data_IF_292007900078
#
_entry.id   IF_292007900078
#
_cell.length_a   1.000
_cell.length_b   1.000
_cell.length_c   1.000
_cell.angle_alpha   90.00
_cell.angle_beta   90.00
_cell.angle_gamma   90.00
#
_symmetry.space_group_name_H-M   'P 1'
#
loop_
_entity.id
_entity.type
_entity.pdbx_description
1 polymer ?
#
# COMPACT_ATOMS: atom_id res chain seq x y z
N UNK A 1 -45.56 -8.25 -28.39
CA UNK A 1 -44.37 -7.95 -28.02
C UNK A 1 -43.09 -8.99 -27.82
N UNK A 2 -42.16 -7.96 -28.47
CA UNK A 2 -40.41 -9.03 -28.55
C UNK A 2 -39.43 -8.11 -29.00
N UNK A 3 -38.96 -6.74 -28.12
CA UNK A 3 -37.52 -6.43 -28.07
C UNK A 3 -36.91 -7.30 -27.19
N UNK A 4 -36.55 -8.33 -27.79
CA UNK A 4 -35.28 -8.83 -27.19
C UNK A 4 -34.08 -7.83 -26.84
N UNK A 5 -33.96 -7.28 -25.58
CA UNK A 5 -32.99 -6.37 -25.25
C UNK A 5 -31.84 -7.07 -25.31
N UNK A 6 -31.28 -6.66 -26.53
CA UNK A 6 -29.77 -7.42 -27.06
C UNK A 6 -29.00 -7.12 -25.83
N UNK A 7 -28.65 -7.77 -24.75
CA UNK A 7 -27.83 -7.35 -23.43
C UNK A 7 -26.42 -7.82 -24.17
N UNK A 8 -25.51 -7.08 -24.83
CA UNK A 8 -24.48 -7.48 -24.80
C UNK A 8 -23.24 -7.82 -23.62
N UNK A 9 -22.99 -8.75 -23.77
CA UNK A 9 -22.01 -9.53 -22.44
C UNK A 9 -20.48 -8.36 -22.61
N UNK A 10 -20.68 -7.80 -20.86
CA UNK A 10 -19.76 -6.94 -20.76
C UNK A 10 -18.53 -8.05 -21.01
N UNK A 11 -17.05 -7.58 -21.64
CA UNK A 11 -16.18 -7.80 -21.63
C UNK A 11 -15.00 -7.59 -20.36
N UNK A 12 -15.63 -6.36 -19.85
CA UNK A 12 -15.06 -5.98 -18.37
C UNK A 12 -15.17 -6.73 -17.03
N UNK A 13 -14.72 -7.28 -16.53
CA UNK A 13 -14.25 -8.20 -15.40
C UNK A 13 -13.59 -8.79 -14.84
N UNK A 14 -12.05 -8.42 -15.42
CA UNK A 14 -10.94 -9.17 -14.43
C UNK A 14 -10.40 -7.24 -13.67
N UNK A 15 -9.89 -7.70 -12.13
CA UNK A 15 -9.63 -7.39 -11.57
C UNK A 15 -8.42 -7.72 -10.52
N UNK A 16 -7.40 -7.09 -10.12
CA UNK A 16 -6.35 -7.68 -9.19
C UNK A 16 -6.94 -7.55 -7.89
N UNK A 17 -6.36 -8.70 -7.21
CA UNK A 17 -6.63 -8.65 -5.69
C UNK A 17 -5.48 -7.02 -5.13
N UNK A 18 -6.45 -7.06 -4.10
CA UNK A 18 -6.03 -5.46 -3.32
C UNK A 18 -4.64 -6.23 -2.60
N UNK A 19 -3.38 -5.37 -2.53
CA UNK A 19 -2.21 -5.64 -2.18
C UNK A 19 -1.87 -5.06 -0.69
N UNK A 20 -2.98 -4.18 -0.24
CA UNK A 20 -3.12 -3.45 1.78
C UNK A 20 -2.09 -2.77 1.70
N UNK A 21 -1.63 -1.99 0.58
CA UNK A 21 -0.47 -0.86 0.49
C UNK A 21 -0.99 0.27 1.52
N UNK A 22 -0.33 1.50 1.86
CA UNK A 22 -0.93 2.23 2.39
C UNK A 22 0.34 2.14 3.76
N UNK A 23 -0.22 3.06 4.79
CA UNK A 23 0.54 3.52 5.71
C UNK A 23 -0.05 2.62 7.32
N UNK A 24 1.46 2.15 7.91
CA UNK A 24 1.04 0.65 9.03
C UNK A 24 1.11 1.68 10.46
N UNK A 25 2.27 2.68 10.76
CA UNK A 25 2.29 2.98 11.98
C UNK A 25 1.91 4.92 11.30
N UNK A 26 1.25 5.33 12.47
CA UNK A 26 0.69 6.36 12.07
C UNK A 26 1.80 7.86 12.76
N UNK A 27 2.02 8.85 12.67
CA UNK A 27 2.69 10.02 13.44
C UNK A 27 2.53 10.15 14.71
N UNK A 28 3.46 10.04 16.17
CA UNK A 28 3.34 9.57 17.16
C UNK A 28 2.66 8.53 18.27
N UNK A 29 2.97 7.36 16.86
CA UNK A 29 2.95 6.05 17.47
C UNK A 29 4.33 5.58 17.86
N UNK A 30 4.57 4.38 18.42
CA UNK A 30 5.92 3.69 19.04
C UNK A 30 5.93 2.92 17.88
N UNK A 31 7.25 2.72 17.33
CA UNK A 31 7.66 2.14 16.53
C UNK A 31 8.99 0.99 17.56
N UNK A 32 8.82 -0.02 16.99
CA UNK A 32 9.76 -0.93 17.27
C UNK A 32 11.16 -0.86 15.65
N UNK A 33 12.20 -1.39 16.11
CA UNK A 33 13.23 -1.79 14.89
C UNK A 33 12.75 -2.43 14.13
N UNK A 34 12.62 -2.85 12.88
CA UNK A 34 12.37 -3.71 11.59
C UNK A 34 11.15 -3.64 11.22
N UNK A 35 9.86 -2.97 12.26
CA UNK A 35 8.48 -2.56 11.77
C UNK A 35 8.21 -1.82 10.60
N UNK A 36 7.37 -1.81 10.04
CA UNK A 36 6.67 -1.49 8.59
C UNK A 36 6.12 -0.15 9.32
N UNK A 37 6.18 0.98 8.63
CA UNK A 37 5.75 2.32 8.76
C UNK A 37 4.79 2.51 7.69
N UNK A 38 5.39 2.38 6.08
CA UNK A 38 4.40 2.59 5.04
C UNK A 38 4.71 1.78 3.97
N UNK A 39 3.96 0.71 3.38
CA UNK A 39 4.36 -0.11 2.08
C UNK A 39 3.36 0.63 0.50
N UNK A 40 4.47 0.64 0.29
CA UNK A 40 4.48 1.25 -1.27
C UNK A 40 4.60 1.05 -2.21
N UNK A 41 4.19 1.58 -3.23
CA UNK A 41 5.07 1.25 -5.08
C UNK A 41 5.36 2.30 -5.04
N UNK A 42 6.57 2.81 -5.60
CA UNK A 42 7.56 4.13 -5.64
C UNK A 42 7.84 4.31 -4.16
N UNK A 43 8.27 6.18 -4.48
CA UNK A 43 8.64 6.73 -3.85
C UNK A 43 7.95 7.69 -3.33
N UNK A 44 6.42 7.50 -2.80
CA UNK A 44 5.71 8.48 -2.37
C UNK A 44 5.76 9.25 -1.08
N UNK A 45 6.34 8.16 -0.46
CA UNK A 45 7.46 8.58 0.91
C UNK A 45 8.64 8.50 0.74
N UNK A 46 9.65 9.26 1.30
CA UNK A 46 10.90 8.62 0.96
C UNK A 46 11.73 8.46 2.68
N UNK A 47 12.63 7.59 2.59
CA UNK A 47 13.57 7.17 3.84
C UNK A 47 14.02 8.56 4.67
N UNK A 48 13.69 8.81 5.97
CA UNK A 48 14.10 9.91 6.56
C UNK A 48 15.30 9.22 7.77
N UNK A 49 16.03 10.45 8.64
CA UNK A 49 16.38 9.90 9.94
C UNK A 49 15.65 8.62 10.62
N UNK A 50 16.56 7.91 10.82
CA UNK A 50 16.20 6.55 11.22
C UNK A 50 15.32 5.89 11.00
N UNK A 51 14.93 6.10 9.64
CA UNK A 51 14.63 4.82 8.55
C UNK A 51 14.87 4.36 7.08
N UNK A 52 14.63 3.08 7.25
CA UNK A 52 15.56 2.48 5.71
C UNK A 52 14.33 2.18 4.85
N UNK A 53 14.69 1.98 3.26
CA UNK A 53 13.71 1.65 2.51
C UNK A 53 14.34 0.58 1.74
N UNK A 54 13.34 -0.70 1.91
CA UNK A 54 13.23 -1.79 1.33
C UNK A 54 13.15 -2.05 -0.20
N UNK A 55 13.41 -3.18 -0.86
CA UNK A 55 13.76 -3.31 -2.39
C UNK A 55 12.04 -2.94 -2.79
N UNK A 56 11.13 -3.31 -2.41
CA UNK A 56 9.48 -3.32 -2.94
C UNK A 56 9.45 -1.40 -2.62
N UNK A 57 10.24 -0.55 -1.94
CA UNK A 57 10.03 0.83 -1.40
C UNK A 57 8.80 0.83 0.04
N UNK A 58 9.20 -0.41 0.70
CA UNK A 58 8.34 -0.37 1.98
C UNK A 58 9.70 0.41 2.82
N UNK A 59 9.01 1.54 3.60
CA UNK A 59 9.66 2.11 4.90
C UNK A 59 9.73 1.17 6.21
N UNK A 60 10.63 0.88 6.87
CA UNK A 60 11.13 0.50 7.89
C UNK A 60 12.18 1.34 8.71
N UNK A 61 10.97 1.26 10.21
CA UNK A 61 11.90 1.89 11.16
C UNK A 61 13.24 0.89 11.76
N UNK A 62 14.51 1.96 11.68
CA UNK A 62 15.83 1.47 11.89
C UNK A 62 15.85 1.22 13.74
N UNK A 63 15.61 1.80 14.29
CA UNK A 63 15.56 1.87 15.70
C UNK A 63 14.32 2.26 16.41
N UNK A 64 13.97 1.82 17.31
CA UNK A 64 13.46 2.13 18.79
C UNK A 64 12.85 3.75 18.46
N UNK A 65 11.31 3.84 18.24
CA UNK A 65 10.85 5.55 18.78
C UNK A 65 9.60 5.76 18.46
N UNK A 66 9.38 6.49 17.95
CA UNK A 66 8.17 7.41 17.61
C UNK A 66 8.30 7.66 16.54
N UNK A 67 7.22 7.52 15.06
CA UNK A 67 7.09 7.74 13.90
C UNK A 67 7.01 8.97 13.60
#
# INVERSE_FOLDING_TARGET
MAHKKGVGSSKNGRESESKRLGVKIFGGQAAVAGNIIVRQRGNTHHPGENVYQGKDHTLHAQVDGLV
#
